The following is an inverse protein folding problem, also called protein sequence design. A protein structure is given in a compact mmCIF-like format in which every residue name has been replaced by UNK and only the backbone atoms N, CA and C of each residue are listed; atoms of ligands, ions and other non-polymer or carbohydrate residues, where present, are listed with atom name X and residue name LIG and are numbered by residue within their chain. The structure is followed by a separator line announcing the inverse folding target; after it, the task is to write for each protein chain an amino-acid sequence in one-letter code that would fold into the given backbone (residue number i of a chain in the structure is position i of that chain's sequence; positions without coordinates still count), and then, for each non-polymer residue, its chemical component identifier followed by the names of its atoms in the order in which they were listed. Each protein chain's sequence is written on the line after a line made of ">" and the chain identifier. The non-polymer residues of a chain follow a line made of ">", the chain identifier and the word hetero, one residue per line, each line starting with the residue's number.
data_IF_842465119613
#
_entry.id   IF_842465119613
#
_cell.length_a   1.000
_cell.length_b   1.000
_cell.length_c   1.000
_cell.angle_alpha   90.00
_cell.angle_beta   90.00
_cell.angle_gamma   90.00
#
_symmetry.space_group_name_H-M   'P 1'
#
loop_
_entity.id
_entity.type
_entity.pdbx_description
1 polymer ?
#
# COMPACT_ATOMS: atom_id res chain seq x y z
N UNK A 1 -27.62 -7.05 22.45
CA UNK A 1 -27.77 -7.02 20.91
C UNK A 1 -26.41 -7.18 20.40
N UNK A 2 -25.48 -8.13 20.16
CA UNK A 2 -23.78 -7.86 19.90
C UNK A 2 -23.67 -7.62 18.26
N UNK A 3 -24.30 -6.20 17.54
CA UNK A 3 -23.94 -6.42 16.35
C UNK A 3 -22.82 -7.21 15.58
N UNK A 4 -23.04 -8.40 15.18
CA UNK A 4 -22.18 -9.11 13.91
C UNK A 4 -22.08 -7.61 12.87
N UNK A 5 -20.55 -6.96 12.92
CA UNK A 5 -20.31 -6.61 12.11
C UNK A 5 -19.19 -7.16 10.88
N UNK A 6 -20.22 -8.05 10.23
CA UNK A 6 -19.10 -8.63 9.52
C UNK A 6 -18.19 -7.48 8.27
N UNK A 7 -17.45 -7.88 7.93
CA UNK A 7 -16.69 -7.30 6.87
C UNK A 7 -16.39 -8.10 6.42
N UNK A 8 -16.91 -7.72 4.79
CA UNK A 8 -16.34 -8.88 3.71
C UNK A 8 -14.82 -8.61 3.80
N UNK A 9 -14.45 -9.92 3.40
CA UNK A 9 -13.03 -10.40 3.03
C UNK A 9 -12.97 -9.58 1.47
N UNK A 10 -11.14 -8.90 1.83
CA UNK A 10 -10.70 -7.89 1.21
C UNK A 10 -10.42 -8.89 0.16
N UNK A 11 -10.81 -8.92 -1.38
CA UNK A 11 -9.91 -9.76 -2.06
C UNK A 11 -8.74 -8.81 -2.83
N UNK A 12 -8.51 -7.58 -2.53
CA UNK A 12 -7.62 -6.57 -3.64
C UNK A 12 -8.42 -5.92 -3.73
N UNK A 13 -9.76 -5.64 -4.04
CA UNK A 13 -10.89 -4.94 -4.63
C UNK A 13 -10.69 -3.83 -3.65
N UNK A 14 -11.83 -2.26 -3.57
CA UNK A 14 -12.27 -1.87 -3.01
C UNK A 14 -11.55 -1.14 -1.54
N UNK A 15 -10.17 -1.41 -1.76
CA UNK A 15 -9.58 -1.13 -0.38
C UNK A 15 -9.79 0.04 0.48
N UNK A 16 -10.27 1.38 -0.28
CA UNK A 16 -10.82 2.86 0.31
C UNK A 16 -11.93 2.22 1.31
N UNK A 17 -12.81 1.66 0.65
CA UNK A 17 -14.02 1.07 1.42
C UNK A 17 -13.62 -0.37 2.59
N UNK A 18 -12.73 -0.97 2.29
CA UNK A 18 -12.68 -2.46 3.17
C UNK A 18 -11.38 -1.56 4.31
N UNK A 19 -10.59 -0.15 4.05
CA UNK A 19 -9.49 0.44 4.90
C UNK A 19 -10.84 0.96 5.83
N UNK A 20 -11.69 1.76 5.02
CA UNK A 20 -12.64 2.68 6.04
C UNK A 20 -13.22 1.97 7.13
N UNK A 21 -13.84 0.00 6.50
CA UNK A 21 -14.80 -0.43 7.55
C UNK A 21 -14.25 -0.87 8.37
N UNK A 22 -12.90 -1.45 8.22
CA UNK A 22 -11.74 -2.12 8.92
C UNK A 22 -11.40 -1.10 10.18
N UNK A 23 -11.01 -0.05 9.85
CA UNK A 23 -10.52 1.00 10.87
C UNK A 23 -11.98 1.49 11.90
N UNK A 24 -12.92 1.64 11.35
CA UNK A 24 -14.35 1.86 12.03
C UNK A 24 -14.53 0.77 13.14
N UNK A 25 -14.22 -0.84 12.78
CA UNK A 25 -14.53 -1.87 13.43
C UNK A 25 -13.40 -1.84 14.33
N UNK A 26 -11.67 -1.51 14.13
CA UNK A 26 -10.60 -1.83 15.01
C UNK A 26 -10.70 -0.80 16.78
N UNK A 27 -11.80 0.62 15.58
CA UNK A 27 -12.01 1.85 17.00
C UNK A 27 -13.06 1.72 17.66
N UNK A 28 -13.98 0.30 17.39
CA UNK A 28 -15.00 0.19 17.91
C UNK A 28 -14.37 -1.08 19.29
N UNK A 29 -13.80 -1.44 18.32
CA UNK A 29 -13.33 -2.68 19.32
C UNK A 29 -12.24 -1.98 20.99
N UNK A 30 -11.94 -0.95 19.80
CA UNK A 30 -10.49 -0.25 21.49
C UNK A 30 -9.18 -0.74 20.56
N UNK A 31 -8.95 -1.93 19.45
CA UNK A 31 -7.73 -2.02 18.90
C UNK A 31 -7.00 -1.00 17.85
N UNK A 32 -7.61 -0.12 17.46
CA UNK A 32 -6.94 1.05 16.81
C UNK A 32 -5.65 0.95 17.27
N UNK A 33 -5.49 1.49 18.49
CA UNK A 33 -3.43 1.66 19.78
C UNK A 33 -2.66 0.26 18.91
N UNK A 34 -3.24 -0.78 18.53
CA UNK A 34 -2.04 -1.77 18.59
C UNK A 34 -2.09 -1.73 16.48
N UNK A 35 -2.15 -0.74 15.50
CA UNK A 35 -2.41 -0.63 13.83
C UNK A 35 -1.12 0.53 14.33
N UNK A 36 -1.35 1.48 14.98
CA UNK A 36 -0.97 2.93 14.42
C UNK A 36 0.45 3.15 15.46
N UNK A 37 0.83 1.92 16.01
CA UNK A 37 2.06 1.96 16.85
C UNK A 37 3.08 2.03 15.95
N UNK A 38 4.13 2.72 16.34
CA UNK A 38 5.32 2.58 15.39
C UNK A 38 6.64 2.34 16.76
N UNK A 39 6.57 1.90 17.51
CA UNK A 39 7.07 1.15 18.94
C UNK A 39 6.92 -0.35 18.35
N UNK A 40 8.01 -0.95 19.16
CA UNK A 40 7.88 -2.18 19.21
C UNK A 40 6.88 -2.82 20.62
N UNK A 41 6.15 -3.43 20.67
CA UNK A 41 5.43 -3.94 21.61
C UNK A 41 5.88 -3.89 23.13
N UNK A 42 5.22 -3.26 24.22
CA UNK A 42 5.53 -4.06 25.14
C UNK A 42 5.55 -4.97 25.79
N UNK A 43 5.69 -6.33 25.95
CA UNK A 43 5.77 -7.44 26.37
C UNK A 43 5.38 -7.49 27.99
N UNK A 44 5.43 -6.62 28.95
CA UNK A 44 5.01 -7.14 29.93
C UNK A 44 3.74 -6.75 30.60
N UNK A 45 3.00 -5.40 29.19
CA UNK A 45 1.87 -5.22 28.89
C UNK A 45 0.79 -6.28 28.49
N UNK A 46 0.49 -7.35 29.56
CA UNK A 46 -0.42 -8.10 28.85
C UNK A 46 -1.88 -7.33 28.27
N UNK A 47 -2.00 -6.13 28.55
CA UNK A 47 -3.66 -6.01 27.90
C UNK A 47 -3.00 -5.81 26.64
N UNK A 48 -1.91 -4.65 26.23
CA UNK A 48 -1.21 -4.40 24.78
C UNK A 48 -1.22 -5.79 24.19
N UNK A 49 -0.90 -6.96 24.67
CA UNK A 49 -0.31 -8.46 24.01
C UNK A 49 -1.60 -9.07 24.03
N UNK A 50 -2.82 -8.79 24.64
CA UNK A 50 -4.06 -9.28 24.27
C UNK A 50 -4.80 -8.30 23.03
N UNK A 51 -4.49 -6.95 23.21
CA UNK A 51 -5.22 -6.31 22.12
C UNK A 51 -4.50 -6.59 20.81
N UNK A 52 -3.09 -6.54 20.81
CA UNK A 52 -2.25 -6.94 19.74
C UNK A 52 -2.54 -8.20 18.65
N UNK A 53 -2.76 -9.36 19.51
CA UNK A 53 -3.23 -10.73 19.19
C UNK A 53 -4.51 -10.39 18.26
N UNK A 54 -5.33 -9.74 18.94
CA UNK A 54 -6.80 -9.65 18.44
C UNK A 54 -6.93 -8.49 17.50
N UNK A 55 -5.86 -7.46 16.92
CA UNK A 55 -5.82 -6.64 15.89
C UNK A 55 -5.20 -7.70 15.01
N UNK A 56 -4.63 -8.17 15.21
CA UNK A 56 -3.74 -9.19 13.73
C UNK A 56 -4.71 -10.48 13.56
N UNK A 57 -5.56 -11.08 14.49
CA UNK A 57 -6.66 -11.73 14.26
C UNK A 57 -7.99 -10.87 13.18
N UNK A 58 -8.11 -10.19 13.59
CA UNK A 58 -8.83 -9.52 12.94
C UNK A 58 -8.91 -8.91 11.40
N UNK A 59 -7.62 -8.56 11.32
CA UNK A 59 -6.53 -8.28 10.00
C UNK A 59 -7.02 -9.33 9.01
N UNK A 60 -5.90 -10.45 9.68
CA UNK A 60 -6.05 -11.66 9.07
C UNK A 60 -7.52 -12.21 8.46
N UNK A 61 -7.98 -11.85 9.55
CA UNK A 61 -9.74 -12.66 8.91
C UNK A 61 -10.22 -12.29 8.06
N UNK A 62 -10.09 -10.85 7.83
CA UNK A 62 -10.80 -9.99 7.21
C UNK A 62 -10.23 -9.98 5.97
N UNK A 63 -8.61 -10.76 5.53
CA UNK A 63 -8.42 -10.82 3.80
C UNK A 63 -8.72 -12.29 3.35
N UNK A 64 -8.54 -12.17 1.64
CA UNK A 64 -8.77 -12.99 1.58
C UNK A 64 -7.40 -13.85 1.08
N UNK A 65 -6.98 -15.12 0.49
CA UNK A 65 -6.34 -15.45 0.95
C UNK A 65 -4.83 -14.99 -0.84
N UNK A 66 -5.36 -14.40 -1.62
CA UNK A 66 -4.47 -13.89 -2.64
C UNK A 66 -3.88 -12.57 -1.55
N UNK A 67 -4.52 -12.09 -0.62
CA UNK A 67 -3.97 -10.65 -0.02
C UNK A 67 -3.23 -11.37 1.63
N UNK A 68 -3.86 -12.60 1.68
CA UNK A 68 -2.34 -13.20 2.88
C UNK A 68 -0.98 -13.69 2.64
N UNK A 69 -0.95 -13.64 0.92
CA UNK A 69 -0.22 -14.05 0.39
C UNK A 69 1.32 -13.08 0.82
N UNK A 70 1.15 -11.69 0.73
CA UNK A 70 1.08 -10.71 0.30
C UNK A 70 1.95 -10.08 2.22
N UNK A 71 1.00 -10.78 3.15
CA UNK A 71 1.15 -10.15 4.00
C UNK A 71 2.02 -11.38 5.37
N UNK A 72 1.63 -12.77 5.03
CA UNK A 72 2.34 -13.72 6.01
C UNK A 72 3.39 -13.43 6.54
N UNK A 73 4.79 -12.76 5.87
CA UNK A 73 5.86 -12.57 6.80
C UNK A 73 5.65 -11.58 7.73
N UNK A 74 4.68 -11.00 8.16
CA UNK A 74 4.48 -9.73 9.17
C UNK A 74 4.08 -10.26 10.45
N UNK A 75 5.33 -9.72 11.24
CA UNK A 75 5.28 -10.25 12.95
C UNK A 75 4.03 -9.53 13.82
N UNK A 76 3.56 -8.50 13.45
CA UNK A 76 2.97 -7.26 13.75
C UNK A 76 1.68 -6.93 13.25
N UNK A 77 0.82 -6.52 13.84
CA UNK A 77 -0.64 -6.30 13.66
C UNK A 77 -0.52 -4.62 12.80
N UNK A 78 0.64 -4.16 12.98
CA UNK A 78 0.87 -2.55 12.25
C UNK A 78 1.56 -2.83 11.20
N UNK A 79 2.99 -4.05 10.95
CA UNK A 79 3.33 -4.26 9.97
C UNK A 79 2.38 -4.67 8.72
N UNK A 80 1.33 -5.74 8.85
CA UNK A 80 -0.10 -6.26 8.02
C UNK A 80 -0.32 -4.77 7.69
N UNK A 81 -0.75 -3.95 8.56
CA UNK A 81 -1.70 -2.84 8.03
C UNK A 81 -0.72 -1.86 7.36
N UNK A 82 0.25 -1.50 7.68
CA UNK A 82 1.75 -0.97 6.71
C UNK A 82 1.77 -1.43 5.40
N UNK A 83 1.74 -2.45 5.16
CA UNK A 83 1.94 -3.29 3.83
C UNK A 83 0.56 -3.51 2.86
N UNK A 84 -0.53 -3.40 3.96
CA UNK A 84 -1.55 -3.15 3.11
C UNK A 84 -1.68 -2.12 2.43
N UNK A 85 -1.17 -1.21 3.33
CA UNK A 85 -1.65 0.29 3.08
C UNK A 85 -0.61 0.53 2.11
N UNK A 86 0.54 0.21 1.99
CA UNK A 86 1.54 0.43 0.58
C UNK A 86 1.12 -0.13 -0.64
N UNK A 87 0.02 -1.11 -0.16
CA UNK A 87 -0.16 -1.74 -1.40
C UNK A 87 -1.66 -1.52 -2.09
N UNK A 88 -2.28 -0.73 -1.52
CA UNK A 88 -3.48 -0.04 -1.54
C UNK A 88 -3.46 1.31 -1.83
N UNK A 89 -2.56 2.25 -0.97
CA UNK A 89 -2.48 3.43 -1.51
C UNK A 89 -1.34 3.60 -2.70
N UNK A 90 -0.90 2.68 -3.22
CA UNK A 90 0.18 3.04 -4.45
C UNK A 90 -0.69 2.39 -5.80
N UNK A 91 -0.11 1.83 -6.83
CA UNK A 91 0.13 2.36 -8.73
C UNK A 91 -1.55 1.66 -8.84
N UNK A 92 -1.56 0.60 -7.68
CA UNK A 92 -2.49 -1.06 -7.86
C UNK A 92 -4.14 0.34 -7.36
N UNK A 93 -4.01 1.05 -6.73
CA UNK A 93 -5.52 1.89 -6.00
C UNK A 93 -5.56 2.65 -6.97
N UNK A 94 -4.52 3.66 -8.15
CA UNK A 94 -4.66 4.36 -8.76
C UNK A 94 -5.54 3.51 -10.32
N UNK A 95 -4.86 2.06 -10.47
CA UNK A 95 -5.78 1.41 -11.05
C UNK A 95 -6.88 1.17 -11.03
N UNK A 96 -6.64 0.91 -9.58
CA UNK A 96 -8.87 0.42 -9.05
C UNK A 96 -9.57 1.96 -9.45
N UNK A 97 -9.07 2.62 -8.82
CA UNK A 97 -9.55 3.66 -9.11
C UNK A 97 -10.41 4.35 -11.12
N UNK A 98 -9.00 4.09 -11.40
CA UNK A 98 -9.92 4.21 -13.22
C UNK A 98 -11.38 3.47 -13.33
N UNK A 99 -10.71 1.36 -13.06
CA UNK A 99 -11.48 0.89 -13.36
C UNK A 99 -12.85 0.88 -12.40
N UNK A 100 -13.05 1.35 -11.40
CA UNK A 100 -14.08 1.71 -10.79
C UNK A 100 -15.02 2.78 -11.20
N UNK A 101 -14.45 4.04 -12.10
CA UNK A 101 -14.89 5.03 -12.63
C UNK A 101 -15.64 4.73 -13.93
N UNK A 102 -15.09 3.58 -14.40
CA UNK A 102 -15.00 3.16 -15.81
C UNK A 102 -16.40 2.11 -15.19
N UNK A 103 -16.09 1.02 -14.40
CA UNK A 103 -17.71 0.62 -14.07
C UNK A 103 -18.68 1.37 -13.40
N UNK A 104 -18.60 2.36 -12.99
CA UNK A 104 -19.82 3.23 -12.34
C UNK A 104 -20.16 4.14 -13.56
N UNK A 105 -19.54 4.83 -14.75
CA UNK A 105 -20.19 4.94 -16.07
C UNK A 105 -20.67 4.03 -16.89
N UNK A 106 -20.02 2.75 -16.76
CA UNK A 106 -21.30 1.97 -17.29
C UNK A 106 -22.91 1.42 -16.58
N UNK A 107 -22.80 1.06 -15.35
CA UNK A 107 -23.49 1.67 -14.45
C UNK A 107 -24.99 2.32 -14.59
N UNK A 108 -24.27 3.68 -15.53
CA UNK A 108 -25.14 4.55 -15.25
C UNK A 108 -25.34 4.83 -17.21
N UNK A 109 -25.15 3.91 -17.92
CA UNK A 109 -25.34 3.53 -19.41
C UNK A 109 -23.98 4.15 -20.32
N UNK A 110 -23.22 4.34 -20.26
CA UNK A 110 -22.25 5.24 -20.65
C UNK A 110 -21.17 3.79 -21.08
N UNK A 111 -21.12 3.31 -21.87
CA UNK A 111 -20.15 2.47 -22.73
C UNK A 111 -18.77 3.09 -22.55
N UNK A 112 -17.69 2.47 -21.90
CA UNK A 112 -16.12 2.56 -21.64
C UNK A 112 -15.78 1.51 -22.23
N UNK A 113 -15.15 2.06 -23.57
CA UNK A 113 -14.58 0.82 -23.78
C UNK A 113 -12.64 0.84 -23.27
N UNK A 114 -12.53 -0.36 -23.55
CA UNK A 114 -10.73 -0.76 -22.61
C UNK A 114 -9.77 0.32 -23.11
N UNK A 115 -9.87 0.99 -24.40
CA UNK A 115 -8.71 1.68 -24.83
C UNK A 115 -8.88 3.12 -24.17
N UNK A 116 -10.23 3.62 -23.86
CA UNK A 116 -10.73 4.42 -22.95
C UNK A 116 -9.61 4.41 -21.77
N UNK A 117 -9.91 3.09 -21.34
CA UNK A 117 -9.46 2.74 -19.79
C UNK A 117 -7.98 2.60 -19.85
N UNK A 118 -7.51 1.84 -21.20
CA UNK A 118 -6.31 1.96 -21.63
C UNK A 118 -5.58 3.48 -21.11
N UNK A 119 -5.41 4.48 -22.11
CA UNK A 119 -5.04 5.49 -22.38
C UNK A 119 -5.92 6.73 -20.90
N UNK A 120 -6.85 6.26 -20.06
CA UNK A 120 -6.80 7.31 -19.37
C UNK A 120 -5.45 6.29 -18.18
N UNK A 121 -5.63 5.16 -18.13
CA UNK A 121 -4.63 4.97 -17.59
C UNK A 121 -3.27 5.64 -17.39
N UNK A 122 -2.80 5.32 -18.54
CA UNK A 122 -1.30 5.64 -19.03
C UNK A 122 -1.44 7.74 -19.23
N UNK A 123 -2.38 8.39 -18.95
CA UNK A 123 -2.72 9.48 -19.15
C UNK A 123 -2.39 9.89 -17.67
N UNK A 124 -3.36 9.11 -16.89
CA UNK A 124 -2.98 10.04 -15.30
C UNK A 124 -1.98 9.38 -14.26
N UNK A 125 -1.05 8.34 -14.62
CA UNK A 125 0.33 8.16 -14.30
C UNK A 125 1.19 9.59 -14.50
N UNK A 126 1.89 9.38 -12.89
CA UNK A 126 2.77 10.64 -12.45
C UNK A 126 3.96 10.59 -13.26
N UNK A 127 4.63 11.45 -13.57
CA UNK A 127 6.09 11.65 -14.27
C UNK A 127 7.19 10.75 -13.42
N UNK A 128 6.97 9.74 -12.33
CA UNK A 128 7.84 8.69 -12.20
C UNK A 128 8.04 7.36 -13.04
N UNK A 129 7.06 7.34 -14.13
CA UNK A 129 6.47 6.15 -14.69
C UNK A 129 6.95 6.57 -16.24
N UNK A 130 7.55 7.56 -16.95
CA UNK A 130 7.65 7.69 -17.79
C UNK A 130 8.70 6.92 -18.94
N UNK A 131 9.53 6.50 -18.23
CA UNK A 131 10.38 5.59 -18.92
C UNK A 131 9.32 3.92 -19.46
N UNK A 132 8.60 3.86 -18.53
CA UNK A 132 7.31 2.54 -18.78
C UNK A 132 6.54 3.02 -19.83
N UNK A 133 5.97 4.17 -19.53
CA UNK A 133 5.12 4.84 -20.69
C UNK A 133 5.40 4.84 -21.85
N UNK A 134 7.06 5.32 -22.05
CA UNK A 134 7.74 5.12 -23.86
C UNK A 134 7.71 3.88 -24.03
N UNK A 135 8.12 3.04 -23.00
CA UNK A 135 8.01 1.52 -23.73
C UNK A 135 7.04 0.91 -24.15
N UNK A 136 5.69 1.25 -23.18
CA UNK A 136 4.40 0.66 -23.35
C UNK A 136 3.53 1.95 -24.65
N UNK A 137 3.79 2.75 -24.85
CA UNK A 137 3.32 3.38 -26.25
C UNK A 137 3.89 2.79 -27.61
N UNK A 138 5.00 2.85 -27.49
CA UNK A 138 5.50 1.99 -28.91
C UNK A 138 4.67 0.57 -29.22
N UNK A 139 3.99 -0.08 -27.84
CA UNK A 139 3.13 -0.93 -27.99
C UNK A 139 1.40 -0.90 -28.37
N UNK A 140 1.41 0.21 -28.10
CA UNK A 140 0.36 0.69 -27.94
C UNK A 140 -1.39 -0.13 -28.64
N UNK A 141 -0.87 -0.42 -29.96
CA UNK A 141 -2.04 -1.16 -30.43
C UNK A 141 -1.98 -2.83 -30.47
N UNK A 142 -1.68 -3.58 -30.06
CA UNK A 142 -1.90 -4.68 -29.17
C UNK A 142 -2.08 -4.70 -27.77
N UNK A 143 -2.39 -3.60 -27.00
CA UNK A 143 -2.01 -3.49 -25.45
C UNK A 143 -3.62 -4.21 -24.94
N UNK A 144 -3.05 -4.67 -23.89
CA UNK A 144 -3.91 -5.17 -23.07
C UNK A 144 -4.60 -4.85 -22.17
N UNK A 145 -5.51 -4.54 -21.00
CA UNK A 145 -5.93 -4.20 -19.77
C UNK A 145 -5.21 -4.92 -18.56
N UNK A 146 -5.07 -6.07 -18.95
CA UNK A 146 -4.55 -7.24 -18.10
C UNK A 146 -2.74 -6.74 -18.30
N UNK A 147 -2.55 -6.89 -19.61
CA UNK A 147 -1.26 -6.97 -19.57
C UNK A 147 -0.72 -5.75 -19.46
N UNK A 148 -1.26 -4.19 -19.43
CA UNK A 148 -0.84 -3.12 -19.03
C UNK A 148 -0.87 -3.21 -17.28
N UNK A 149 -1.65 -3.67 -16.48
CA UNK A 149 -2.25 -3.81 -14.94
C UNK A 149 -0.58 -4.98 -14.75
N UNK A 150 -0.47 -5.58 -15.57
CA UNK A 150 0.52 -6.21 -14.60
C UNK A 150 2.09 -5.87 -15.11
N UNK A 151 2.38 -5.34 -15.92
CA UNK A 151 3.55 -4.03 -16.21
C UNK A 151 3.79 -3.15 -15.36
N UNK A 152 2.59 -2.54 -14.89
CA UNK A 152 2.38 -1.28 -14.15
C UNK A 152 2.90 -1.90 -12.64
N UNK A 153 1.98 -2.93 -11.74
CA UNK A 153 2.57 -3.64 -11.18
C UNK A 153 3.87 -4.26 -10.57
N UNK A 154 3.97 -4.26 -11.71
CA UNK A 154 5.60 -4.93 -11.98
C UNK A 154 6.82 -3.82 -11.49
N UNK A 155 6.53 -2.63 -12.28
CA UNK A 155 7.18 -1.85 -12.52
C UNK A 155 7.22 -0.62 -10.67
N UNK A 156 5.85 -0.79 -10.46
CA UNK A 156 5.90 -0.46 -9.06
C UNK A 156 6.93 -0.81 -7.60
N UNK A 157 6.89 -1.89 -7.96
CA UNK A 157 7.92 -3.13 -6.91
C UNK A 157 9.47 -2.67 -7.45
N UNK A 158 9.69 -2.46 -8.36
CA UNK A 158 10.95 -1.66 -8.67
C UNK A 158 11.16 -0.32 -8.37
N UNK A 159 10.63 0.58 -8.49
CA UNK A 159 10.38 1.64 -8.33
C UNK A 159 10.93 2.01 -6.56
N UNK A 160 10.13 0.82 -5.65
CA UNK A 160 10.11 0.68 -4.69
C UNK A 160 11.52 0.18 -3.40
N UNK A 161 12.15 -0.40 -4.63
CA UNK A 161 13.54 -0.78 -4.26
C UNK A 161 14.95 0.45 -5.05
N UNK A 162 15.04 1.09 -5.62
CA UNK A 162 15.32 2.15 -6.19
C UNK A 162 15.50 3.42 -5.36
N UNK A 163 14.58 3.76 -3.92
CA UNK A 163 14.52 4.81 -3.05
C UNK A 163 15.29 4.66 -1.78
N UNK A 164 15.79 3.55 -1.66
CA UNK A 164 16.59 3.13 -0.24
C UNK A 164 18.26 3.35 -0.22
N UNK A 165 18.55 3.39 -1.19
CA UNK A 165 20.39 3.67 -1.63
C UNK A 165 20.54 4.86 -1.58
N UNK A 166 20.06 5.90 -1.08
CA UNK A 166 20.79 7.80 -1.10
C UNK A 166 20.81 8.03 0.19
N UNK A 167 21.13 7.57 1.33
CA UNK A 167 22.37 8.23 2.15
C UNK A 167 23.87 7.37 3.29
N UNK A 168 24.64 7.05 2.79
CA UNK A 168 25.26 6.73 3.33
C UNK A 168 26.26 8.34 3.20
N UNK A 169 26.44 9.27 4.39
CA UNK A 169 27.62 9.47 5.77
C UNK A 169 28.15 10.34 5.05
N UNK A 170 28.09 11.68 5.26
CA UNK A 170 28.87 13.04 5.04
C UNK A 170 30.89 12.31 6.31
N UNK A 171 31.70 12.45 5.31
CA UNK A 171 32.78 11.88 5.74
C UNK A 171 33.05 13.39 6.67
N UNK A 172 33.87 13.22 7.93
CA UNK A 172 33.88 14.66 8.26
C UNK A 172 35.17 15.56 8.03
N UNK A 173 34.46 16.50 7.69
CA UNK A 173 35.43 17.90 6.92
C UNK A 173 35.74 17.97 8.29
N UNK A 174 37.84 17.80 8.29
CA UNK A 174 38.60 18.71 9.30
C UNK A 174 39.55 19.34 8.81
N UNK A 175 38.92 20.42 9.32
CA UNK A 175 39.77 21.97 9.09
C UNK A 175 39.74 22.80 10.56
N UNK A 176 40.98 23.01 11.34
CA UNK A 176 41.58 23.99 12.15
C UNK A 176 42.11 23.90 13.66
N UNK A 177 43.40 23.88 12.97
CA UNK A 177 44.28 24.70 13.65
C UNK A 177 44.23 24.90 15.17
N UNK A 178 45.58 24.58 16.27
CA UNK A 178 45.60 26.04 17.26
C UNK A 178 45.55 25.19 18.74
N UNK A 179 46.16 25.37 19.53
CA UNK A 179 47.88 25.88 19.93
C UNK A 179 48.28 25.27 21.25
N UNK A 180 49.72 25.28 21.33
CA UNK A 180 50.56 25.78 22.46
C UNK A 180 50.37 24.42 23.87
N UNK A 181 51.58 24.22 24.30
CA UNK A 181 52.28 23.45 25.59
C UNK A 181 51.63 24.45 27.06
N UNK A 182 51.93 22.74 27.67
CA UNK A 182 52.99 22.95 28.63
C UNK A 182 53.78 21.87 29.24
N UNK A 183 55.25 22.20 29.40
CA UNK A 183 55.70 21.45 30.50
C UNK A 183 57.18 21.90 30.59
#
# INVERSE_FOLDING_TARGET
>A
MTLRLTIDKFTGENFHLWKFKMQAMLKAKSLWRAIERTLPLDTADQDACRKEKKAMAALVLSLGDEQLMHVQNAATAAEVWRKLKKDGDGMLEHINKVKMTAQQLEAIGAKVDNENIITTLLYSLLESFESLIVSLESRADDLTLEFLTARLLHEETRCSEGQDGGERTAGPSMAGAGSATPL
#
